data_IF_063405068001
#
_entry.id   IF_063405068001
#
_cell.length_a   1.000
_cell.length_b   1.000
_cell.length_c   1.000
_cell.angle_alpha   90.00
_cell.angle_beta   90.00
_cell.angle_gamma   90.00
#
_symmetry.space_group_name_H-M   'P 1'
#
loop_
_entity.id
_entity.type
_entity.pdbx_description
1 polymer ?
#
# COMPACT_ATOMS: atom_id res chain seq x y z
N UNK A 1 9.77 7.99 11.75
CA UNK A 1 9.28 6.93 10.21
C UNK A 1 10.23 7.73 9.31
N UNK A 2 10.32 8.46 8.63
CA UNK A 2 11.18 8.75 7.76
C UNK A 2 12.74 7.99 7.02
N UNK A 3 13.11 8.28 7.94
CA UNK A 3 14.72 7.67 7.89
C UNK A 3 14.48 6.00 7.94
N UNK A 4 13.46 5.34 8.15
CA UNK A 4 12.94 3.78 7.81
C UNK A 4 12.96 3.74 6.38
N UNK A 5 11.53 5.07 5.80
CA UNK A 5 11.59 4.59 4.58
C UNK A 5 12.50 5.03 4.09
N UNK A 6 13.22 5.48 3.59
CA UNK A 6 14.19 5.85 3.22
C UNK A 6 14.97 4.65 3.12
N UNK A 7 15.49 4.18 3.98
CA UNK A 7 16.31 2.93 4.11
C UNK A 7 15.58 2.08 3.19
N UNK A 8 14.50 1.56 3.72
CA UNK A 8 13.60 0.86 3.01
C UNK A 8 13.22 1.25 1.01
N UNK A 9 13.36 1.76 0.60
CA UNK A 9 13.08 2.78 -0.66
C UNK A 9 14.86 2.48 -1.15
N UNK A 10 15.86 2.96 -0.77
CA UNK A 10 16.89 2.62 -1.20
C UNK A 10 17.19 0.71 -1.82
N UNK A 11 16.66 0.21 -0.29
CA UNK A 11 17.13 -1.42 -0.59
C UNK A 11 16.22 -1.78 -1.63
N UNK A 12 14.98 -1.32 -1.77
CA UNK A 12 14.20 -1.69 -2.95
C UNK A 12 14.78 -1.38 -4.14
N UNK A 13 15.34 -0.35 -4.76
CA UNK A 13 15.63 0.43 -5.94
C UNK A 13 17.04 -0.29 -6.25
N UNK A 14 17.67 -0.48 -5.57
CA UNK A 14 19.25 -1.35 -5.06
C UNK A 14 18.56 -2.82 -5.97
N UNK A 15 18.61 -3.92 -5.22
CA UNK A 15 17.79 -5.44 -4.69
C UNK A 15 16.84 -5.43 -6.03
N UNK A 16 15.88 -4.48 -6.55
CA UNK A 16 14.74 -4.27 -7.46
C UNK A 16 13.81 -5.84 -7.02
N UNK A 17 13.90 -5.79 -5.46
CA UNK A 17 12.67 -7.09 -4.90
C UNK A 17 12.30 -6.10 -3.97
N UNK A 18 11.12 -5.90 -3.99
CA UNK A 18 9.95 -5.79 -2.65
C UNK A 18 10.51 -7.01 -1.97
N UNK A 19 11.83 -6.88 -0.70
CA UNK A 19 12.06 -7.84 0.22
C UNK A 19 11.35 -9.23 -0.19
N UNK A 20 12.89 -9.98 -0.41
CA UNK A 20 12.36 -11.49 -0.57
C UNK A 20 12.16 -12.37 0.61
N UNK A 21 10.32 -12.40 0.42
CA UNK A 21 9.38 -13.23 1.55
C UNK A 21 10.21 -14.36 0.97
N UNK A 22 10.91 -14.91 0.90
CA UNK A 22 11.29 -16.35 1.04
C UNK A 22 10.45 -17.25 1.13
N UNK A 23 9.98 -18.25 0.70
CA UNK A 23 8.64 -18.91 1.05
C UNK A 23 9.69 -20.25 2.47
N UNK A 24 10.04 -19.30 3.24
CA UNK A 24 9.78 -19.99 4.87
C UNK A 24 7.40 -20.18 4.95
N UNK A 25 7.82 -21.57 5.57
CA UNK A 25 6.35 -21.73 6.84
C UNK A 25 6.37 -20.82 7.58
N UNK A 26 7.69 -20.49 8.08
CA UNK A 26 7.10 -18.54 9.20
C UNK A 26 6.33 -17.61 8.39
N UNK A 27 6.36 -17.64 7.12
CA UNK A 27 5.66 -16.40 6.50
C UNK A 27 3.96 -16.20 6.65
N UNK A 28 3.87 -16.75 7.05
CA UNK A 28 2.29 -16.77 7.60
C UNK A 28 1.68 -15.13 8.17
N UNK A 29 3.01 -14.79 8.80
CA UNK A 29 2.70 -13.63 9.29
C UNK A 29 2.84 -12.12 7.68
N UNK A 30 2.62 -12.51 7.01
CA UNK A 30 2.39 -11.83 5.81
C UNK A 30 1.15 -11.48 5.67
N UNK A 31 0.03 -12.07 6.59
CA UNK A 31 -1.21 -11.95 5.86
C UNK A 31 -1.85 -10.91 6.66
N UNK A 32 -1.59 -10.70 8.22
CA UNK A 32 -2.35 -9.70 8.80
C UNK A 32 -1.42 -8.58 8.50
N UNK A 33 -1.01 -7.99 7.21
CA UNK A 33 -0.59 -6.62 7.05
C UNK A 33 -1.32 -6.16 5.49
N UNK A 34 -1.49 -7.06 4.71
CA UNK A 34 -2.65 -6.79 3.63
C UNK A 34 -3.92 -6.60 3.80
N UNK A 35 -4.37 -7.14 5.30
CA UNK A 35 -5.62 -7.54 5.59
C UNK A 35 -6.03 -6.32 6.29
N UNK A 36 -5.35 -5.20 7.26
CA UNK A 36 -5.33 -4.02 7.34
C UNK A 36 -5.02 -3.05 6.63
N UNK A 37 -4.19 -3.04 5.29
CA UNK A 37 -4.55 -2.09 4.27
C UNK A 37 -5.29 -2.54 3.08
N UNK A 38 -6.42 -2.92 3.29
CA UNK A 38 -7.56 -3.34 3.04
C UNK A 38 -8.82 -3.00 3.46
N UNK A 39 -8.65 -3.13 4.57
CA UNK A 39 -9.34 -2.67 5.97
C UNK A 39 -9.15 -1.43 6.80
N UNK A 40 -8.26 -0.59 6.06
CA UNK A 40 -7.70 0.49 7.26
C UNK A 40 -8.49 0.91 7.99
N UNK A 41 -7.93 2.01 9.00
CA UNK A 41 -8.08 2.61 9.61
C UNK A 41 -9.04 3.76 8.62
N UNK A 42 -8.46 4.22 7.83
CA UNK A 42 -9.04 5.31 6.84
C UNK A 42 -10.35 4.70 5.98
N UNK A 43 -10.15 3.33 5.72
CA UNK A 43 -11.64 2.44 5.33
C UNK A 43 -13.01 2.67 6.18
N UNK A 44 -12.34 2.07 7.70
CA UNK A 44 -13.45 2.42 8.73
C UNK A 44 -13.80 3.47 8.85
N UNK A 45 -12.98 4.88 8.99
CA UNK A 45 -13.65 6.19 8.88
C UNK A 45 -14.51 6.79 7.97
N UNK A 46 -14.20 6.35 6.93
CA UNK A 46 -14.70 6.71 5.77
C UNK A 46 -16.34 5.98 5.62
N UNK A 47 -16.19 4.64 5.94
CA UNK A 47 -17.47 4.22 6.29
C UNK A 47 -18.22 4.88 7.27
N UNK A 48 -17.94 4.51 8.25
CA UNK A 48 -18.69 5.37 9.39
C UNK A 48 -19.64 6.98 8.86
N UNK A 49 -18.56 7.73 8.18
CA UNK A 49 -19.25 8.73 7.91
C UNK A 49 -19.72 8.53 6.71
N UNK A 50 -19.68 7.37 5.97
CA UNK A 50 -20.71 7.64 4.49
C UNK A 50 -22.56 7.11 5.20
N UNK A 51 -22.08 6.01 6.43
CA UNK A 51 -23.22 5.58 7.00
C UNK A 51 -23.96 7.09 7.46
N UNK A 52 -22.94 7.74 8.28
CA UNK A 52 -23.63 8.93 9.08
C UNK A 52 -24.14 10.06 7.44
N UNK A 53 -23.74 10.20 6.32
CA UNK A 53 -24.10 11.24 5.96
C UNK A 53 -25.14 10.56 4.86
N UNK A 54 -25.42 9.44 4.52
CA UNK A 54 -25.93 9.16 3.19
C UNK A 54 -27.05 7.54 3.60
N UNK A 55 -26.43 7.18 5.03
CA UNK A 55 -27.47 6.05 5.56
C UNK A 55 -26.68 4.66 5.24
N UNK A 56 -27.39 3.64 6.43
CA UNK A 56 -27.08 2.16 5.75
C UNK A 56 -26.85 1.94 4.71
N UNK A 57 -27.68 2.08 3.97
CA UNK A 57 -28.24 0.79 2.68
C UNK A 57 -27.10 1.42 1.53
N UNK A 58 -27.18 2.50 1.27
CA UNK A 58 -26.55 3.00 0.37
C UNK A 58 -24.79 3.09 0.46
N UNK A 59 -24.54 2.74 1.77
CA UNK A 59 -23.39 2.74 2.25
C UNK A 59 -23.05 1.32 1.90
N UNK A 60 -24.01 0.27 2.38
CA UNK A 60 -23.40 -1.19 2.15
C UNK A 60 -23.33 -1.32 0.40
N UNK A 61 -24.02 -0.73 -0.34
CA UNK A 61 -24.17 -1.10 -1.61
C UNK A 61 -22.92 -0.57 -1.86
N UNK A 62 -22.42 0.95 -1.84
CA UNK A 62 -20.94 1.14 -2.32
C UNK A 62 -19.78 0.42 -1.63
N UNK A 63 -19.34 -0.10 -0.38
CA UNK A 63 -18.54 -0.80 0.28
C UNK A 63 -18.30 -2.34 -0.50
N UNK A 64 -20.07 -2.98 -0.98
CA UNK A 64 -19.97 -4.51 -2.13
C UNK A 64 -19.49 -4.19 -3.48
N UNK A 65 -19.74 -3.09 -3.76
CA UNK A 65 -19.11 -2.21 -5.10
C UNK A 65 -17.49 -2.56 -4.81
N UNK A 66 -16.84 -1.88 -3.82
CA UNK A 66 -16.00 -1.51 -4.03
C UNK A 66 -15.01 -2.33 -3.49
N UNK A 67 -15.82 -3.53 -2.49
CA UNK A 67 -15.01 -5.24 -2.49
C UNK A 67 -14.66 -6.09 -3.71
N UNK A 68 -15.96 -6.03 -4.67
CA UNK A 68 -16.16 -6.60 -5.85
C UNK A 68 -14.76 -6.01 -6.66
N UNK A 69 -14.86 -4.74 -6.91
CA UNK A 69 -13.69 -4.61 -8.07
C UNK A 69 -12.34 -4.74 -7.62
N UNK A 70 -12.04 -4.75 -6.08
CA UNK A 70 -10.96 -5.18 -5.84
C UNK A 70 -10.75 -6.11 -5.85
N UNK A 71 -12.00 -7.34 -5.47
CA UNK A 71 -11.42 -8.40 -5.96
C UNK A 71 -11.45 -9.16 -7.62
N UNK A 72 -11.78 -8.47 -8.58
CA UNK A 72 -11.99 -8.74 -9.65
C UNK A 72 -10.05 -8.14 -10.08
N UNK A 73 -9.87 -6.92 -9.11
CA UNK A 73 -8.63 -7.16 -9.61
C UNK A 73 -7.29 -7.50 -9.37
N UNK A 74 -7.55 -8.35 -8.08
CA UNK A 74 -6.58 -9.11 -7.00
C UNK A 74 -6.65 -10.37 -7.95
N UNK A 75 -8.12 -10.86 -8.59
CA UNK A 75 -8.45 -12.03 -9.39
C UNK A 75 -7.58 -11.74 -10.94
N UNK A 76 -7.39 -10.77 -11.35
CA UNK A 76 -6.78 -10.34 -12.78
C UNK A 76 -5.17 -9.85 -12.63
N UNK A 77 -4.34 -9.97 -11.70
CA UNK A 77 -2.82 -9.83 -11.08
C UNK A 77 -2.30 -11.14 -11.94
N UNK A 78 -2.91 -12.18 -12.03
CA UNK A 78 -2.25 -13.31 -12.72
C UNK A 78 -1.77 -12.46 -13.99
N UNK A 79 -3.00 -12.40 -14.80
CA UNK A 79 -3.09 -11.53 -16.34
C UNK A 79 -2.44 -10.28 -16.42
N UNK A 80 -2.67 -9.85 -15.51
CA UNK A 80 -1.18 -8.68 -14.92
C UNK A 80 -0.11 -8.38 -15.23
N UNK A 81 0.25 -9.63 -14.32
CA UNK A 81 1.99 -10.10 -14.40
C UNK A 81 2.27 -10.22 -15.56
N UNK A 82 1.68 -11.05 -16.38
CA UNK A 82 1.52 -11.72 -17.44
C UNK A 82 1.60 -10.51 -18.35
N UNK A 83 0.99 -9.65 -18.78
CA UNK A 83 0.82 -8.68 -19.75
C UNK A 83 2.35 -7.57 -19.71
N UNK A 84 2.39 -7.37 -17.95
CA UNK A 84 3.33 -6.77 -17.83
C UNK A 84 5.17 -7.72 -17.93
N UNK A 85 4.98 -8.65 -17.93
CA UNK A 85 5.91 -9.55 -17.82
C UNK A 85 7.15 -9.12 -16.81
N UNK A 86 8.41 -9.85 -16.60
CA UNK A 86 9.50 -9.86 -15.80
C UNK A 86 9.83 -8.31 -15.77
N UNK A 87 10.05 -7.59 -16.49
CA UNK A 87 10.66 -6.16 -17.03
C UNK A 87 9.91 -5.52 -16.51
N UNK A 88 8.34 -5.01 -16.81
CA UNK A 88 7.81 -4.47 -16.51
C UNK A 88 7.26 -4.86 -15.09
N UNK A 89 7.09 -5.30 -14.78
CA UNK A 89 6.69 -5.65 -12.97
C UNK A 89 8.04 -4.52 -12.28
N UNK A 90 9.00 -4.77 -12.82
CA UNK A 90 10.43 -4.44 -12.51
C UNK A 90 10.10 -2.90 -12.30
N UNK A 91 9.90 -2.72 -13.31
CA UNK A 91 9.67 -0.88 -13.42
C UNK A 91 8.73 -0.40 -12.45
N UNK A 92 7.22 -1.33 -12.33
CA UNK A 92 6.44 -0.59 -11.50
C UNK A 92 6.86 -0.71 -9.76
N UNK A 93 7.96 -1.99 -9.34
CA UNK A 93 8.73 -1.86 -8.17
C UNK A 93 9.72 -0.86 -7.98
N UNK A 94 10.33 -0.37 -9.24
CA UNK A 94 11.15 0.90 -9.11
C UNK A 94 10.16 1.95 -9.27
N UNK A 95 9.57 2.00 -9.61
CA UNK A 95 8.61 3.56 -9.38
C UNK A 95 7.75 3.65 -8.24
N UNK A 96 7.62 2.76 -7.58
CA UNK A 96 7.06 2.36 -6.54
C UNK A 96 7.98 2.87 -5.32
N UNK A 97 9.20 2.54 -5.37
CA UNK A 97 10.37 2.71 -4.83
C UNK A 97 10.57 4.21 -4.44
N UNK A 98 10.66 4.39 -5.56
CA UNK A 98 11.11 6.26 -5.73
C UNK A 98 9.62 7.04 -5.49
N UNK A 99 8.08 6.71 -5.00
CA UNK A 99 7.66 7.34 -4.80
C UNK A 99 7.56 6.88 -2.80
N UNK A 100 8.38 6.10 -2.13
CA UNK A 100 8.45 5.51 -0.96
C UNK A 100 9.77 6.20 -0.39
N UNK A 101 10.67 6.83 -1.26
CA UNK A 101 11.72 7.38 -1.13
C UNK A 101 11.18 8.88 -1.07
N UNK A 102 10.30 9.49 -1.70
CA UNK A 102 9.93 10.87 -1.93
C UNK A 102 9.06 11.35 -0.92
N UNK A 103 8.37 10.30 -0.31
CA UNK A 103 7.46 10.19 1.19
C UNK A 103 8.34 10.30 2.10
N UNK A 104 9.62 9.49 1.98
CA UNK A 104 10.27 9.49 3.59
C UNK A 104 11.00 10.60 3.29
N UNK A 105 11.65 11.62 2.34
CA UNK A 105 12.60 12.82 2.57
C UNK A 105 11.14 13.41 2.99
N UNK A 106 9.95 13.70 2.42
CA UNK A 106 9.03 14.48 2.85
C UNK A 106 8.85 14.66 4.38
N UNK A 107 8.64 13.20 4.85
CA UNK A 107 8.29 13.01 6.81
C UNK A 107 9.94 13.38 7.03
N UNK A 108 10.87 13.58 6.51
CA UNK A 108 12.39 13.59 7.10
C UNK A 108 12.04 15.54 7.03
N UNK A 109 11.96 15.88 6.19
CA UNK A 109 11.70 17.43 6.38
C UNK A 109 11.02 18.08 6.99
N UNK A 110 9.41 17.28 6.89
CA UNK A 110 8.81 17.87 7.87
C UNK A 110 8.96 17.71 9.29
N UNK A 111 9.45 16.56 9.72
CA UNK A 111 9.79 16.53 11.29
C UNK A 111 11.03 17.68 11.67
N UNK A 112 11.99 17.63 10.78
CA UNK A 112 12.88 18.70 10.84
C UNK A 112 12.39 20.23 11.22
N UNK A 113 11.24 20.82 10.16
CA UNK A 113 10.92 21.73 10.24
C UNK A 113 9.88 22.13 11.62
N UNK A 114 9.01 20.73 11.84
CA UNK A 114 8.53 20.92 13.03
C UNK A 114 10.02 20.52 14.39
N UNK A 115 10.78 20.37 14.14
CA UNK A 115 11.55 20.45 15.37
C UNK A 115 12.27 22.27 15.27
N UNK A 116 12.49 22.43 14.64
CA UNK A 116 12.97 23.70 14.11
C UNK A 116 12.02 25.22 14.64
N UNK A 117 10.64 24.41 14.46
CA UNK A 117 9.30 25.82 15.16
C UNK A 117 9.13 25.34 16.53
N UNK A 118 9.85 24.76 16.89
CA UNK A 118 9.59 24.36 18.71
C UNK A 118 10.01 25.61 19.25
#
# INVERSE_FOLDING_TARGET
GGILLLIIAIRLIITGRIIDLEKTPESVGAVPIAMPLLVGPGAITTAIFSIQQYGMSITTVAIIIALTITWIILRSTRRIYHFLGKSGALVIAQVNALFIAAIAVQFILMGIAQFIQI
#
